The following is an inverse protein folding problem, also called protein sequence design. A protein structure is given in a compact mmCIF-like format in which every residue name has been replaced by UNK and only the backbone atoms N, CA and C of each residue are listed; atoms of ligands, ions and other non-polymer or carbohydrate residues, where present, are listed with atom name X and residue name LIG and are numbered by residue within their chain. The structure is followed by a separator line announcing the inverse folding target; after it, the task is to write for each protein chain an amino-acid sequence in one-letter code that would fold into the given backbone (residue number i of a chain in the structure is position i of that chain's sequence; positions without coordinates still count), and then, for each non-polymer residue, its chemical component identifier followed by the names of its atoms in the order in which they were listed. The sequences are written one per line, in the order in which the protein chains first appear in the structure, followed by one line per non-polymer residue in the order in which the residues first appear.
data_IF_605530769006
#
_entry.id   IF_605530769006
#
_cell.length_a   1.000
_cell.length_b   1.000
_cell.length_c   1.000
_cell.angle_alpha   90.00
_cell.angle_beta   90.00
_cell.angle_gamma   90.00
#
_symmetry.space_group_name_H-M   'P 1'
#
loop_
_entity.id
_entity.type
_entity.pdbx_description
1 polymer ?
2 non-polymer ?
3 water ?
#
# COMPACT_ATOMS: atom_id res chain seq x y z
N UNK A 32 -9.43 -22.36 -15.21
CA UNK A 32 -8.70 -21.78 -14.10
C UNK A 32 -9.32 -20.47 -13.68
N UNK A 33 -8.56 -19.62 -13.00
CA UNK A 33 -9.11 -18.36 -12.50
C UNK A 33 -8.38 -17.18 -13.14
N UNK A 34 -9.08 -16.04 -13.15
CA UNK A 34 -8.58 -14.79 -13.68
C UNK A 34 -8.41 -13.84 -12.50
N UNK A 35 -7.20 -13.32 -12.36
CA UNK A 35 -6.86 -12.42 -11.26
C UNK A 35 -6.51 -11.05 -11.83
N UNK A 36 -7.29 -10.04 -11.47
CA UNK A 36 -6.91 -8.65 -11.68
C UNK A 36 -5.86 -8.31 -10.63
N UNK A 37 -4.63 -8.09 -11.07
CA UNK A 37 -3.53 -7.97 -10.13
C UNK A 37 -2.93 -6.57 -10.18
N UNK A 38 -3.14 -5.80 -9.12
CA UNK A 38 -2.45 -4.53 -8.95
C UNK A 38 -1.31 -4.65 -7.96
N UNK A 39 -1.08 -5.83 -7.41
CA UNK A 39 0.13 -6.07 -6.63
C UNK A 39 1.27 -6.31 -7.61
N UNK A 40 2.49 -6.54 -7.12
CA UNK A 40 3.64 -6.59 -8.00
C UNK A 40 3.63 -7.90 -8.78
N UNK A 41 4.01 -7.81 -10.06
CA UNK A 41 3.97 -8.97 -10.95
C UNK A 41 4.87 -10.10 -10.46
N UNK A 42 6.02 -9.77 -9.90
CA UNK A 42 6.96 -10.82 -9.51
C UNK A 42 6.51 -11.52 -8.23
N UNK A 43 6.08 -10.75 -7.23
CA UNK A 43 5.54 -11.36 -6.02
C UNK A 43 4.37 -12.27 -6.34
N UNK A 44 3.43 -11.80 -7.16
CA UNK A 44 2.23 -12.61 -7.40
C UNK A 44 2.55 -13.86 -8.20
N UNK A 45 3.52 -13.79 -9.11
CA UNK A 45 3.86 -14.97 -9.90
C UNK A 45 4.44 -16.07 -9.02
N UNK A 46 5.18 -15.70 -7.97
CA UNK A 46 5.67 -16.70 -7.03
C UNK A 46 4.54 -17.31 -6.21
N UNK A 47 3.50 -16.52 -5.91
CA UNK A 47 2.29 -17.09 -5.31
C UNK A 47 1.63 -18.07 -6.26
N UNK A 48 1.44 -17.65 -7.51
CA UNK A 48 0.83 -18.55 -8.49
C UNK A 48 1.65 -19.83 -8.62
N UNK A 49 2.97 -19.72 -8.65
CA UNK A 49 3.83 -20.89 -8.79
C UNK A 49 3.50 -21.96 -7.76
N UNK A 50 3.52 -21.57 -6.48
CA UNK A 50 3.23 -22.52 -5.42
C UNK A 50 1.78 -22.97 -5.42
N UNK A 51 0.86 -22.04 -5.70
CA UNK A 51 -0.57 -22.35 -5.69
C UNK A 51 -0.90 -23.38 -6.76
N UNK A 52 -0.40 -23.16 -7.98
CA UNK A 52 -0.69 -24.11 -9.05
C UNK A 52 0.01 -25.44 -8.80
N UNK A 53 1.24 -25.41 -8.30
CA UNK A 53 1.95 -26.65 -8.00
C UNK A 53 1.18 -27.54 -7.04
N UNK A 54 0.52 -26.94 -6.05
CA UNK A 54 -0.14 -27.74 -5.03
C UNK A 54 -1.59 -28.09 -5.37
N UNK A 55 -2.27 -27.23 -6.13
CA UNK A 55 -3.68 -27.44 -6.45
C UNK A 55 -3.95 -27.80 -7.91
N UNK A 56 -3.01 -27.54 -8.82
CA UNK A 56 -3.30 -27.68 -10.23
C UNK A 56 -4.21 -26.62 -10.82
N UNK A 57 -4.68 -25.67 -10.02
CA UNK A 57 -5.53 -24.60 -10.53
C UNK A 57 -4.67 -23.59 -11.29
N UNK A 58 -4.99 -23.36 -12.56
CA UNK A 58 -4.24 -22.42 -13.36
C UNK A 58 -4.76 -21.01 -13.15
N UNK A 59 -3.86 -20.04 -13.22
CA UNK A 59 -4.17 -18.65 -12.93
C UNK A 59 -3.73 -17.78 -14.11
N UNK A 60 -4.63 -16.93 -14.58
CA UNK A 60 -4.33 -15.94 -15.59
C UNK A 60 -4.29 -14.57 -14.93
N UNK A 61 -3.16 -13.89 -15.03
CA UNK A 61 -2.97 -12.58 -14.42
C UNK A 61 -3.31 -11.48 -15.42
N UNK A 62 -4.08 -10.50 -15.00
CA UNK A 62 -4.25 -9.25 -15.75
C UNK A 62 -3.67 -8.17 -14.86
N UNK A 63 -2.45 -7.75 -15.16
CA UNK A 63 -1.68 -6.84 -14.30
C UNK A 63 -1.98 -5.38 -14.62
N UNK A 64 -1.96 -4.54 -13.58
CA UNK A 64 -2.25 -3.13 -13.74
C UNK A 64 -2.03 -2.39 -12.43
N UNK A 65 -2.51 -1.14 -12.38
CA UNK A 65 -2.36 -0.33 -11.18
C UNK A 65 -3.66 -0.31 -10.36
N UNK A 66 -3.53 0.06 -9.09
CA UNK A 66 -4.63 0.02 -8.13
C UNK A 66 -5.88 0.68 -8.69
N UNK A 67 -5.74 1.96 -9.05
CA UNK A 67 -6.89 2.78 -9.43
C UNK A 67 -7.43 2.36 -10.79
N UNK A 68 -6.54 2.04 -11.74
CA UNK A 68 -6.95 1.52 -13.04
C UNK A 68 -7.88 0.32 -12.91
N UNK A 69 -7.40 -0.72 -12.21
CA UNK A 69 -8.15 -1.97 -12.11
C UNK A 69 -9.36 -1.84 -11.20
N UNK A 70 -9.26 -1.02 -10.15
CA UNK A 70 -10.43 -0.78 -9.32
C UNK A 70 -11.57 -0.14 -10.11
N UNK A 71 -11.27 0.95 -10.83
CA UNK A 71 -12.28 1.61 -11.65
C UNK A 71 -12.80 0.70 -12.74
N UNK A 72 -11.93 -0.14 -13.32
CA UNK A 72 -12.37 -1.05 -14.38
C UNK A 72 -13.37 -2.06 -13.84
N UNK A 73 -13.12 -2.59 -12.64
CA UNK A 73 -14.05 -3.53 -12.04
C UNK A 73 -15.42 -2.88 -11.78
N UNK A 74 -15.42 -1.65 -11.27
CA UNK A 74 -16.69 -0.94 -11.03
C UNK A 74 -17.47 -0.76 -12.33
N UNK A 75 -16.76 -0.51 -13.43
CA UNK A 75 -17.46 -0.34 -14.71
C UNK A 75 -17.94 -1.67 -15.26
N UNK A 76 -17.12 -2.72 -15.15
CA UNK A 76 -17.55 -4.05 -15.58
C UNK A 76 -18.70 -4.58 -14.73
N UNK A 77 -18.70 -4.26 -13.43
CA UNK A 77 -19.74 -4.78 -12.57
C UNK A 77 -19.79 -6.30 -12.63
N UNK A 78 -21.00 -6.85 -12.54
CA UNK A 78 -21.14 -8.31 -12.55
C UNK A 78 -20.78 -8.94 -13.90
N UNK A 79 -20.45 -8.14 -14.91
CA UNK A 79 -20.02 -8.67 -16.20
C UNK A 79 -18.52 -8.91 -16.25
N UNK A 80 -17.81 -8.66 -15.16
CA UNK A 80 -16.36 -8.77 -15.17
C UNK A 80 -15.93 -10.22 -15.34
N UNK A 81 -14.87 -10.49 -16.11
CA UNK A 81 -14.30 -11.84 -16.14
C UNK A 81 -13.39 -12.16 -14.96
N UNK A 82 -13.17 -11.21 -14.06
CA UNK A 82 -12.26 -11.43 -12.95
C UNK A 82 -12.87 -12.36 -11.91
N UNK A 83 -12.04 -13.26 -11.37
CA UNK A 83 -12.43 -14.03 -10.19
C UNK A 83 -11.88 -13.44 -8.91
N UNK A 84 -10.73 -12.78 -8.98
CA UNK A 84 -10.01 -12.28 -7.81
C UNK A 84 -9.46 -10.89 -8.13
N UNK A 85 -9.44 -10.01 -7.13
CA UNK A 85 -8.78 -8.72 -7.23
C UNK A 85 -7.73 -8.60 -6.13
N UNK A 86 -6.51 -8.22 -6.51
CA UNK A 86 -5.42 -7.94 -5.57
C UNK A 86 -4.93 -6.50 -5.76
N UNK A 87 -4.60 -5.82 -4.67
CA UNK A 87 -4.13 -4.43 -4.73
C UNK A 87 -2.87 -4.23 -3.91
N UNK A 88 -2.15 -3.14 -4.24
CA UNK A 88 -1.05 -2.69 -3.39
C UNK A 88 -1.56 -2.05 -2.11
N UNK A 89 -2.63 -1.26 -2.20
CA UNK A 89 -3.14 -0.51 -1.07
C UNK A 89 -4.62 -0.79 -0.90
N UNK A 90 -5.20 -0.26 0.18
CA UNK A 90 -6.58 -0.59 0.53
C UNK A 90 -7.64 0.25 -0.18
N UNK A 91 -7.45 1.57 -0.43
CA UNK A 91 -8.58 2.36 -0.96
C UNK A 91 -9.23 1.79 -2.21
N UNK A 92 -8.46 1.20 -3.13
CA UNK A 92 -9.05 0.59 -4.32
C UNK A 92 -9.86 -0.65 -4.00
N UNK A 93 -9.55 -1.34 -2.87
CA UNK A 93 -10.42 -2.42 -2.42
C UNK A 93 -11.75 -1.86 -1.92
N UNK A 94 -11.70 -0.75 -1.18
CA UNK A 94 -12.92 -0.15 -0.66
C UNK A 94 -13.81 0.30 -1.80
N UNK A 95 -13.22 0.79 -2.88
CA UNK A 95 -13.98 1.22 -4.05
C UNK A 95 -14.81 0.07 -4.61
N UNK A 96 -14.19 -1.09 -4.74
CA UNK A 96 -14.88 -2.25 -5.31
C UNK A 96 -15.88 -2.81 -4.31
N UNK A 97 -15.55 -2.76 -3.02
CA UNK A 97 -16.51 -3.21 -2.03
C UNK A 97 -17.73 -2.30 -1.96
N UNK A 98 -17.50 -0.98 -2.06
CA UNK A 98 -18.62 -0.04 -2.09
C UNK A 98 -19.55 -0.30 -3.27
N UNK A 99 -19.01 -0.86 -4.36
CA UNK A 99 -19.81 -1.21 -5.53
C UNK A 99 -20.54 -2.53 -5.36
N UNK A 100 -20.36 -3.20 -4.23
CA UNK A 100 -21.06 -4.44 -3.87
C UNK A 100 -20.57 -5.64 -4.69
N UNK A 101 -19.29 -5.66 -5.06
CA UNK A 101 -18.80 -6.67 -6.01
C UNK A 101 -18.07 -7.84 -5.36
N UNK A 102 -17.82 -7.81 -4.06
CA UNK A 102 -17.04 -8.86 -3.42
C UNK A 102 -17.96 -9.89 -2.77
N UNK A 103 -17.53 -11.16 -2.82
CA UNK A 103 -18.17 -12.22 -2.06
C UNK A 103 -17.58 -12.28 -0.65
N UNK A 104 -18.38 -12.69 0.34
CA UNK A 104 -17.82 -13.02 1.65
C UNK A 104 -16.68 -14.02 1.51
N UNK A 105 -15.58 -13.76 2.22
CA UNK A 105 -14.48 -14.73 2.28
C UNK A 105 -14.78 -15.82 3.29
N UNK A 106 -14.31 -17.03 3.00
CA UNK A 106 -14.42 -18.14 3.94
C UNK A 106 -13.93 -17.73 5.32
N UNK A 107 -14.65 -18.15 6.36
CA UNK A 107 -14.21 -17.85 7.73
C UNK A 107 -12.82 -18.39 8.01
N UNK A 108 -12.52 -19.60 7.52
CA UNK A 108 -11.19 -20.16 7.74
C UNK A 108 -10.11 -19.32 7.07
N UNK A 109 -10.42 -18.66 5.96
CA UNK A 109 -9.44 -17.77 5.35
C UNK A 109 -9.24 -16.51 6.20
N UNK A 110 -10.34 -15.89 6.64
CA UNK A 110 -10.25 -14.69 7.46
C UNK A 110 -9.43 -14.91 8.73
N UNK A 111 -9.52 -16.11 9.31
CA UNK A 111 -8.79 -16.38 10.54
C UNK A 111 -7.28 -16.53 10.33
N UNK A 112 -6.81 -16.53 9.08
CA UNK A 112 -5.38 -16.57 8.80
C UNK A 112 -4.70 -15.21 8.99
N UNK A 113 -5.46 -14.15 9.17
CA UNK A 113 -4.91 -12.79 9.27
C UNK A 113 -5.55 -12.10 10.48
N UNK A 114 -4.78 -11.42 11.33
CA UNK A 114 -5.39 -10.71 12.48
C UNK A 114 -6.38 -9.65 12.04
N UNK A 115 -7.34 -9.38 12.92
CA UNK A 115 -8.40 -8.42 12.63
C UNK A 115 -7.86 -7.03 12.27
N UNK A 116 -6.69 -6.65 12.78
CA UNK A 116 -6.24 -5.30 12.47
C UNK A 116 -5.70 -5.16 11.05
N UNK A 117 -5.52 -6.26 10.32
CA UNK A 117 -5.00 -6.21 8.95
C UNK A 117 -6.07 -6.64 7.94
N UNK A 118 -7.33 -6.35 8.25
CA UNK A 118 -8.51 -6.96 7.68
C UNK A 118 -9.70 -6.03 7.89
N UNK A 119 -10.55 -5.78 6.89
CA UNK A 119 -11.82 -5.09 7.17
C UNK A 119 -12.72 -5.95 8.03
N UNK A 120 -13.49 -5.29 8.91
CA UNK A 120 -14.32 -6.04 9.84
C UNK A 120 -15.38 -6.88 9.13
N UNK A 121 -15.87 -6.42 7.98
CA UNK A 121 -17.00 -7.09 7.32
C UNK A 121 -16.59 -8.39 6.60
N UNK A 122 -15.31 -8.69 6.50
CA UNK A 122 -14.90 -9.97 5.94
C UNK A 122 -15.10 -10.18 4.45
N UNK A 123 -15.40 -9.12 3.67
CA UNK A 123 -15.57 -9.27 2.24
C UNK A 123 -14.26 -9.12 1.46
N UNK A 124 -13.18 -8.71 2.12
CA UNK A 124 -11.83 -8.81 1.57
C UNK A 124 -10.85 -8.92 2.73
N UNK A 125 -9.57 -9.13 2.42
CA UNK A 125 -8.58 -9.46 3.44
C UNK A 125 -7.25 -8.82 3.07
N UNK A 126 -6.48 -8.46 4.09
CA UNK A 126 -5.12 -8.03 3.85
C UNK A 126 -4.24 -9.20 3.46
N UNK A 127 -3.29 -8.94 2.57
CA UNK A 127 -2.39 -9.97 2.08
C UNK A 127 -0.92 -9.63 2.27
N UNK A 128 -0.58 -8.35 2.52
CA UNK A 128 0.77 -7.86 2.76
C UNK A 128 0.63 -6.43 3.27
N UNK A 129 1.71 -5.89 3.84
CA UNK A 129 1.66 -4.53 4.35
C UNK A 129 2.95 -3.79 4.01
N UNK A 130 2.85 -2.46 4.07
CA UNK A 130 3.93 -1.53 3.76
C UNK A 130 3.80 -0.36 4.74
N UNK A 131 4.93 0.15 5.21
CA UNK A 131 4.94 1.26 6.16
C UNK A 131 5.28 2.57 5.46
N UNK A 132 4.50 3.62 5.76
CA UNK A 132 4.91 4.97 5.40
C UNK A 132 6.25 5.26 6.07
N UNK A 133 7.10 6.01 5.38
CA UNK A 133 8.40 6.45 5.88
C UNK A 133 8.68 7.83 5.32
N UNK A 134 9.55 8.57 6.00
CA UNK A 134 10.20 9.74 5.45
C UNK A 134 11.60 9.32 4.99
N UNK A 135 11.80 9.17 3.70
CA UNK A 135 13.14 8.90 3.20
C UNK A 135 13.90 10.21 3.14
N UNK A 136 15.12 10.25 3.67
CA UNK A 136 15.86 11.49 3.78
C UNK A 136 17.32 11.26 3.42
N UNK A 137 17.99 12.35 3.03
CA UNK A 137 19.40 12.35 2.68
C UNK A 137 20.18 12.97 3.82
N UNK A 138 20.97 12.19 4.56
CA UNK A 138 21.69 12.74 5.72
C UNK A 138 22.64 13.89 5.36
N UNK A 139 23.12 13.94 4.12
CA UNK A 139 23.97 15.05 3.70
C UNK A 139 23.17 16.33 3.51
N UNK A 140 21.86 16.23 3.31
CA UNK A 140 21.00 17.40 3.22
C UNK A 140 20.35 17.76 4.55
N UNK A 141 20.03 16.77 5.37
CA UNK A 141 19.28 17.00 6.60
C UNK A 141 19.74 15.99 7.65
N UNK A 142 20.13 16.48 8.81
CA UNK A 142 20.51 15.57 9.88
C UNK A 142 19.28 14.88 10.46
N UNK A 143 19.49 13.68 11.00
CA UNK A 143 18.40 12.96 11.63
C UNK A 143 17.74 13.79 12.72
N UNK A 144 18.53 14.58 13.45
CA UNK A 144 17.99 15.41 14.51
C UNK A 144 17.06 16.50 13.99
N UNK A 145 17.07 16.79 12.69
CA UNK A 145 16.22 17.83 12.12
C UNK A 145 14.93 17.28 11.50
N UNK A 146 14.72 15.97 11.53
CA UNK A 146 13.58 15.38 10.86
C UNK A 146 12.27 15.81 11.53
N UNK A 147 11.18 15.90 10.76
CA UNK A 147 9.91 16.34 11.35
C UNK A 147 9.41 15.30 12.34
N UNK A 148 8.81 15.80 13.44
CA UNK A 148 8.23 14.90 14.43
C UNK A 148 6.94 14.27 13.94
N UNK A 149 6.20 14.99 13.10
CA UNK A 149 4.91 14.57 12.60
C UNK A 149 4.85 14.82 11.10
N UNK A 150 4.13 13.94 10.40
CA UNK A 150 3.83 14.23 9.00
C UNK A 150 3.09 15.57 8.87
N UNK A 151 2.30 15.94 9.87
CA UNK A 151 1.59 17.22 9.80
C UNK A 151 2.56 18.40 9.80
N UNK A 152 3.78 18.21 10.30
CA UNK A 152 4.71 19.32 10.39
C UNK A 152 5.25 19.76 9.03
N UNK A 153 5.16 18.89 8.00
CA UNK A 153 5.65 19.26 6.68
C UNK A 153 4.84 20.39 6.06
N UNK A 154 3.70 20.75 6.64
CA UNK A 154 2.91 21.89 6.20
C UNK A 154 3.49 23.23 6.68
N UNK A 155 4.43 23.20 7.62
CA UNK A 155 4.95 24.42 8.20
C UNK A 155 5.83 25.17 7.20
N UNK A 156 5.81 26.51 7.23
CA UNK A 156 6.57 27.27 6.22
C UNK A 156 8.06 26.94 6.19
N UNK A 157 8.63 26.42 7.28
CA UNK A 157 10.04 26.10 7.27
C UNK A 157 10.36 24.94 6.34
N UNK A 158 9.35 24.17 5.92
CA UNK A 158 9.56 23.01 5.07
C UNK A 158 9.38 23.33 3.58
N UNK A 159 9.20 24.60 3.23
CA UNK A 159 8.96 24.95 1.83
C UNK A 159 10.16 24.58 0.97
N UNK A 160 9.90 23.84 -0.12
CA UNK A 160 10.92 23.40 -1.04
C UNK A 160 11.79 22.24 -0.57
N UNK A 161 11.50 21.65 0.59
CA UNK A 161 12.43 20.69 1.18
C UNK A 161 11.96 19.23 1.13
N UNK A 162 10.76 18.94 0.62
CA UNK A 162 10.35 17.54 0.57
C UNK A 162 9.56 17.25 -0.69
N UNK A 163 9.48 15.96 -1.03
CA UNK A 163 8.84 15.51 -2.26
C UNK A 163 7.90 14.34 -2.04
N UNK A 164 7.11 14.06 -3.07
CA UNK A 164 6.12 12.99 -3.07
C UNK A 164 5.63 12.81 -4.50
N UNK A 165 4.94 11.69 -4.73
CA UNK A 165 4.36 11.37 -6.04
C UNK A 165 2.83 11.39 -5.90
N UNK A 166 2.19 12.55 -6.07
CA UNK A 166 0.77 12.64 -5.71
C UNK A 166 -0.14 11.87 -6.65
N UNK A 167 0.31 11.53 -7.86
CA UNK A 167 -0.52 10.79 -8.80
C UNK A 167 -0.60 9.30 -8.48
N UNK A 168 0.22 8.79 -7.56
CA UNK A 168 0.24 7.37 -7.29
C UNK A 168 -0.76 6.94 -6.24
N UNK A 169 -1.21 5.69 -6.34
CA UNK A 169 -2.11 5.16 -5.34
C UNK A 169 -1.43 5.03 -3.99
N UNK A 170 -0.09 4.92 -3.98
CA UNK A 170 0.65 4.84 -2.71
C UNK A 170 0.39 6.07 -1.87
N UNK A 171 0.74 7.25 -2.39
CA UNK A 171 0.60 8.47 -1.62
C UNK A 171 -0.86 8.79 -1.37
N UNK A 172 -1.74 8.47 -2.33
CA UNK A 172 -3.15 8.74 -2.12
C UNK A 172 -3.68 7.93 -0.95
N UNK A 173 -3.18 6.70 -0.76
CA UNK A 173 -3.59 5.93 0.41
C UNK A 173 -3.14 6.59 1.69
N UNK A 174 -1.92 7.13 1.71
CA UNK A 174 -1.46 7.87 2.88
C UNK A 174 -2.38 9.04 3.19
N UNK A 175 -2.78 9.79 2.15
CA UNK A 175 -3.70 10.91 2.37
C UNK A 175 -5.06 10.40 2.84
N UNK A 176 -5.49 9.22 2.36
CA UNK A 176 -6.77 8.67 2.80
C UNK A 176 -6.74 8.33 4.29
N UNK A 177 -5.58 7.88 4.81
CA UNK A 177 -5.46 7.69 6.25
C UNK A 177 -5.52 9.02 7.01
N UNK A 178 -4.83 10.04 6.52
CA UNK A 178 -4.91 11.35 7.14
C UNK A 178 -6.34 11.85 7.19
N UNK A 179 -7.06 11.69 6.08
CA UNK A 179 -8.47 12.06 6.04
C UNK A 179 -9.26 11.30 7.10
N UNK A 180 -9.06 9.98 7.17
CA UNK A 180 -9.79 9.19 8.17
C UNK A 180 -9.43 9.63 9.59
N UNK A 181 -8.17 10.01 9.80
CA UNK A 181 -7.71 10.33 11.15
C UNK A 181 -8.03 11.77 11.54
N UNK A 182 -7.85 12.69 10.61
CA UNK A 182 -7.85 14.11 10.92
C UNK A 182 -9.07 14.86 10.41
N UNK A 183 -9.82 14.28 9.47
CA UNK A 183 -10.99 14.92 8.92
C UNK A 183 -10.70 15.77 7.71
N UNK A 184 -11.79 16.20 7.06
CA UNK A 184 -11.70 16.87 5.76
C UNK A 184 -10.96 18.21 5.86
N UNK A 185 -11.34 19.06 6.80
CA UNK A 185 -10.78 20.41 6.82
C UNK A 185 -9.31 20.40 7.18
N UNK A 186 -8.93 19.63 8.21
CA UNK A 186 -7.52 19.55 8.58
C UNK A 186 -6.69 18.93 7.46
N UNK A 187 -7.25 17.96 6.75
CA UNK A 187 -6.54 17.32 5.65
C UNK A 187 -6.37 18.27 4.48
N UNK A 188 -7.44 18.99 4.11
CA UNK A 188 -7.33 19.94 3.01
C UNK A 188 -6.35 21.06 3.35
N UNK A 189 -6.34 21.53 4.61
CA UNK A 189 -5.34 22.52 4.99
C UNK A 189 -3.92 22.00 4.79
N UNK A 190 -3.67 20.74 5.18
CA UNK A 190 -2.36 20.14 4.97
C UNK A 190 -2.02 20.02 3.49
N UNK A 191 -3.00 19.61 2.67
CA UNK A 191 -2.76 19.48 1.23
C UNK A 191 -2.46 20.83 0.57
N UNK A 192 -3.10 21.91 1.03
CA UNK A 192 -2.83 23.21 0.44
C UNK A 192 -1.42 23.68 0.78
N UNK A 193 -0.96 23.40 2.00
CA UNK A 193 0.42 23.71 2.38
C UNK A 193 1.40 22.83 1.63
N UNK A 194 1.03 21.57 1.37
CA UNK A 194 1.88 20.72 0.55
C UNK A 194 2.08 21.30 -0.84
N UNK A 195 1.01 21.82 -1.44
CA UNK A 195 1.12 22.48 -2.74
C UNK A 195 2.15 23.61 -2.70
N UNK A 196 2.12 24.43 -1.65
CA UNK A 196 3.15 25.46 -1.49
C UNK A 196 4.54 24.84 -1.33
N UNK A 197 4.65 23.79 -0.51
CA UNK A 197 5.93 23.33 0.02
C UNK A 197 6.60 22.23 -0.80
N UNK A 198 5.86 21.25 -1.32
CA UNK A 198 6.54 20.05 -1.78
C UNK A 198 7.01 20.19 -3.23
N UNK A 199 7.87 19.26 -3.63
CA UNK A 199 8.29 19.10 -5.01
C UNK A 199 7.73 17.79 -5.52
N UNK A 200 7.02 17.84 -6.64
CA UNK A 200 6.39 16.65 -7.20
C UNK A 200 7.36 15.89 -8.11
N UNK A 201 7.27 14.56 -8.06
CA UNK A 201 7.96 13.69 -9.00
C UNK A 201 6.98 12.60 -9.44
N UNK A 202 7.21 12.06 -10.63
CA UNK A 202 6.35 11.01 -11.17
C UNK A 202 6.94 9.65 -10.78
N UNK A 203 6.37 9.05 -9.74
CA UNK A 203 6.79 7.73 -9.29
C UNK A 203 7.47 7.79 -7.93
N UNK A 204 7.17 6.80 -7.08
CA UNK A 204 7.78 6.77 -5.75
C UNK A 204 9.26 6.44 -5.81
N UNK A 205 9.66 5.54 -6.73
CA UNK A 205 11.08 5.30 -6.92
C UNK A 205 11.79 6.54 -7.42
N UNK A 206 11.12 7.34 -8.24
CA UNK A 206 11.68 8.62 -8.68
C UNK A 206 11.89 9.57 -7.50
N UNK A 207 10.91 9.66 -6.58
CA UNK A 207 11.09 10.46 -5.36
C UNK A 207 12.35 10.00 -4.62
N UNK A 208 12.50 8.68 -4.43
CA UNK A 208 13.69 8.19 -3.74
C UNK A 208 14.97 8.58 -4.47
N UNK A 209 14.98 8.49 -5.80
CA UNK A 209 16.16 8.89 -6.57
C UNK A 209 16.50 10.36 -6.38
N UNK A 210 15.47 11.22 -6.33
CA UNK A 210 15.68 12.65 -6.14
C UNK A 210 16.23 12.96 -4.75
N UNK A 211 15.72 12.28 -3.73
CA UNK A 211 16.31 12.40 -2.40
C UNK A 211 17.75 11.93 -2.42
N UNK A 212 17.98 10.77 -3.04
CA UNK A 212 19.33 10.19 -3.10
C UNK A 212 20.32 11.13 -3.78
N UNK A 213 19.86 11.91 -4.76
CA UNK A 213 20.68 12.86 -5.49
C UNK A 213 20.81 14.19 -4.76
N UNK A 214 20.07 14.39 -3.68
CA UNK A 214 20.15 15.64 -2.93
C UNK A 214 19.36 16.79 -3.50
N UNK A 215 18.31 16.52 -4.29
CA UNK A 215 17.52 17.63 -4.84
C UNK A 215 16.59 18.23 -3.79
N UNK A 216 16.21 17.44 -2.80
CA UNK A 216 15.36 17.84 -1.68
C UNK A 216 15.88 17.11 -0.45
N UNK A 217 15.46 17.57 0.73
CA UNK A 217 15.91 16.92 1.97
C UNK A 217 15.36 15.51 2.09
N UNK A 218 14.10 15.32 1.73
CA UNK A 218 13.51 14.01 1.89
C UNK A 218 12.18 13.91 1.17
N UNK A 219 11.49 12.79 1.39
CA UNK A 219 10.24 12.54 0.70
C UNK A 219 9.38 11.49 1.38
N UNK A 220 8.11 11.50 1.04
CA UNK A 220 7.11 10.64 1.66
C UNK A 220 6.82 9.48 0.70
N UNK A 221 7.30 8.29 1.05
CA UNK A 221 7.09 7.08 0.26
C UNK A 221 6.87 5.92 1.23
N UNK A 222 6.86 4.70 0.71
CA UNK A 222 6.73 3.49 1.53
C UNK A 222 8.10 2.86 1.72
N UNK A 223 8.21 2.02 2.76
CA UNK A 223 9.51 1.59 3.25
C UNK A 223 10.27 0.72 2.25
N UNK A 224 9.57 -0.08 1.45
CA UNK A 224 10.24 -1.17 0.73
C UNK A 224 11.09 -0.70 -0.44
N UNK A 225 10.85 0.51 -0.95
CA UNK A 225 11.59 0.99 -2.11
C UNK A 225 13.09 0.99 -1.86
N UNK A 226 13.53 1.49 -0.70
CA UNK A 226 14.95 1.51 -0.38
C UNK A 226 15.50 0.09 -0.27
N UNK A 227 14.75 -0.79 0.40
CA UNK A 227 15.20 -2.17 0.56
C UNK A 227 15.36 -2.84 -0.79
N UNK A 228 14.41 -2.63 -1.70
CA UNK A 228 14.47 -3.26 -3.02
C UNK A 228 15.72 -2.79 -3.77
N UNK A 229 15.97 -1.48 -3.76
CA UNK A 229 17.12 -0.97 -4.51
C UNK A 229 18.42 -1.39 -3.86
N UNK A 230 18.48 -1.37 -2.53
CA UNK A 230 19.70 -1.81 -1.84
C UNK A 230 20.02 -3.27 -2.13
N UNK A 231 19.00 -4.09 -2.40
CA UNK A 231 19.23 -5.48 -2.76
C UNK A 231 19.71 -5.66 -4.19
N UNK A 232 19.68 -4.60 -5.00
CA UNK A 232 20.22 -4.65 -6.35
C UNK A 232 21.57 -3.96 -6.35
N UNK A 233 21.68 -2.79 -6.98
CA UNK A 233 22.98 -2.12 -6.97
C UNK A 233 23.12 -1.10 -5.86
N UNK A 234 22.01 -0.65 -5.27
CA UNK A 234 22.07 0.41 -4.31
C UNK A 234 22.34 1.78 -4.89
N UNK A 235 22.48 1.89 -6.21
CA UNK A 235 22.88 3.17 -6.80
C UNK A 235 21.81 4.24 -6.69
N UNK A 236 20.56 3.87 -6.43
CA UNK A 236 19.48 4.84 -6.28
C UNK A 236 19.14 5.11 -4.82
N UNK A 237 19.87 4.52 -3.89
CA UNK A 237 19.48 4.57 -2.48
C UNK A 237 20.61 4.76 -1.50
N UNK A 238 21.88 4.71 -1.93
CA UNK A 238 22.99 4.64 -0.98
C UNK A 238 23.11 5.90 -0.15
N UNK A 239 22.67 7.04 -0.66
CA UNK A 239 22.75 8.29 0.10
C UNK A 239 21.49 8.57 0.90
N UNK A 240 20.60 7.60 1.06
CA UNK A 240 19.35 7.77 1.78
C UNK A 240 19.37 6.96 3.08
N UNK A 241 18.44 7.31 3.96
CA UNK A 241 18.10 6.53 5.14
C UNK A 241 16.61 6.70 5.36
N UNK A 242 16.04 5.80 6.16
CA UNK A 242 14.59 5.78 6.39
C UNK A 242 14.29 6.28 7.79
N UNK A 243 13.28 7.15 7.90
CA UNK A 243 12.80 7.64 9.19
C UNK A 243 11.35 7.21 9.36
N UNK A 244 11.04 6.65 10.52
CA UNK A 244 9.70 6.20 10.86
C UNK A 244 9.11 7.16 11.87
N UNK A 245 7.91 7.69 11.58
CA UNK A 245 7.29 8.72 12.41
C UNK A 245 6.84 8.16 13.75
N UNK A 246 6.30 6.94 13.77
CA UNK A 246 5.83 6.28 14.99
C UNK A 246 4.75 7.10 15.71
N UNK A 247 4.50 6.77 16.98
CA UNK A 247 3.61 7.56 17.85
C UNK A 247 2.21 7.72 17.27
N UNK A 248 1.73 6.72 16.52
CA UNK A 248 0.39 6.73 15.93
C UNK A 248 0.15 7.98 15.08
N UNK A 249 1.23 8.53 14.52
CA UNK A 249 1.14 9.69 13.64
C UNK A 249 0.47 9.28 12.33
N UNK A 250 -0.16 10.21 11.63
CA UNK A 250 -0.53 9.92 10.23
C UNK A 250 0.65 9.40 9.41
N UNK A 251 1.86 9.93 9.66
CA UNK A 251 3.03 9.46 8.94
C UNK A 251 3.47 8.05 9.28
N UNK A 252 2.87 7.43 10.30
CA UNK A 252 3.15 6.05 10.67
C UNK A 252 2.11 5.09 10.10
N UNK A 253 1.22 5.60 9.24
CA UNK A 253 0.25 4.77 8.55
C UNK A 253 0.90 3.55 7.91
N UNK A 254 0.34 2.40 8.20
CA UNK A 254 0.72 1.13 7.58
C UNK A 254 -0.37 0.78 6.58
N UNK A 255 -0.02 0.78 5.30
CA UNK A 255 -1.00 0.54 4.24
C UNK A 255 -1.08 -0.95 3.95
N UNK A 256 -2.30 -1.46 3.85
CA UNK A 256 -2.57 -2.89 3.72
C UNK A 256 -2.89 -3.22 2.28
N UNK A 257 -2.12 -4.11 1.67
CA UNK A 257 -2.50 -4.66 0.37
C UNK A 257 -3.71 -5.58 0.54
N UNK A 258 -4.60 -5.57 -0.46
CA UNK A 258 -5.88 -6.24 -0.36
C UNK A 258 -6.03 -7.43 -1.30
N UNK A 259 -6.86 -8.38 -0.89
CA UNK A 259 -7.27 -9.46 -1.77
C UNK A 259 -8.74 -9.81 -1.63
N UNK A 260 -9.42 -10.14 -2.71
CA UNK A 260 -10.83 -10.46 -2.63
C UNK A 260 -11.30 -11.31 -3.78
N UNK A 261 -12.43 -11.98 -3.56
CA UNK A 261 -13.09 -12.83 -4.55
C UNK A 261 -14.31 -12.09 -5.09
N UNK A 262 -14.42 -12.00 -6.41
CA UNK A 262 -15.56 -11.31 -7.01
C UNK A 262 -16.83 -12.13 -6.87
N UNK A 263 -17.93 -11.46 -6.50
CA UNK A 263 -19.21 -12.16 -6.33
C UNK A 263 -19.69 -12.80 -7.64
N UNK A 264 -19.32 -12.22 -8.79
CA UNK A 264 -19.71 -12.76 -10.09
C UNK A 264 -18.91 -13.98 -10.51
N UNK A 265 -17.87 -14.33 -9.77
CA UNK A 265 -16.99 -15.43 -10.18
C UNK A 265 -17.79 -16.72 -10.38
N UNK A 266 -17.51 -17.40 -11.49
CA UNK A 266 -18.05 -18.73 -11.72
C UNK A 266 -17.12 -19.82 -11.21
N UNK A 267 -16.02 -19.46 -10.55
CA UNK A 267 -15.04 -20.42 -10.02
C UNK A 267 -14.79 -20.10 -8.54
N UNK A 268 -15.86 -20.08 -7.75
CA UNK A 268 -15.78 -19.57 -6.39
C UNK A 268 -14.85 -20.42 -5.51
N UNK A 269 -14.97 -21.75 -5.57
CA UNK A 269 -14.10 -22.59 -4.74
C UNK A 269 -12.63 -22.35 -5.07
N UNK A 270 -12.31 -22.31 -6.36
CA UNK A 270 -10.93 -22.06 -6.78
C UNK A 270 -10.47 -20.67 -6.36
N UNK A 271 -11.35 -19.67 -6.49
CA UNK A 271 -11.00 -18.30 -6.11
C UNK A 271 -10.77 -18.19 -4.62
N UNK A 272 -11.67 -18.78 -3.81
CA UNK A 272 -11.45 -18.76 -2.36
C UNK A 272 -10.13 -19.44 -2.01
N UNK A 273 -9.79 -20.51 -2.72
CA UNK A 273 -8.58 -21.27 -2.41
C UNK A 273 -7.32 -20.48 -2.73
N UNK A 274 -7.37 -19.63 -3.75
CA UNK A 274 -6.23 -18.79 -4.06
C UNK A 274 -5.99 -17.76 -2.96
N UNK A 275 -7.07 -17.10 -2.49
CA UNK A 275 -6.93 -16.16 -1.37
C UNK A 275 -6.43 -16.88 -0.12
N UNK A 276 -7.00 -18.06 0.19
CA UNK A 276 -6.52 -18.82 1.34
C UNK A 276 -5.04 -19.15 1.20
N UNK A 277 -4.61 -19.47 -0.03
CA UNK A 277 -3.21 -19.80 -0.24
C UNK A 277 -2.31 -18.59 0.02
N UNK A 278 -2.64 -17.44 -0.57
CA UNK A 278 -1.73 -16.31 -0.46
C UNK A 278 -1.66 -15.77 0.98
N UNK A 279 -2.74 -15.91 1.76
CA UNK A 279 -2.73 -15.47 3.15
C UNK A 279 -2.32 -16.59 4.12
N UNK A 280 -2.14 -17.80 3.62
CA UNK A 280 -1.74 -18.93 4.45
C UNK A 280 -0.25 -18.98 4.66
N UNK A 281 0.20 -20.02 5.34
CA UNK A 281 1.58 -20.07 5.79
C UNK A 281 2.56 -20.05 4.62
N UNK A 282 2.30 -20.81 3.56
CA UNK A 282 3.24 -20.82 2.45
C UNK A 282 3.22 -19.49 1.70
N UNK A 283 2.04 -18.92 1.46
CA UNK A 283 1.98 -17.65 0.76
C UNK A 283 2.64 -16.53 1.53
N UNK A 284 2.38 -16.48 2.85
CA UNK A 284 3.01 -15.45 3.67
C UNK A 284 4.51 -15.70 3.81
N UNK A 285 4.92 -16.96 3.73
CA UNK A 285 6.34 -17.31 3.75
C UNK A 285 7.09 -16.66 2.60
N UNK A 286 6.46 -16.59 1.42
CA UNK A 286 7.11 -15.94 0.29
C UNK A 286 7.44 -14.49 0.60
N UNK A 287 6.60 -13.81 1.38
CA UNK A 287 6.88 -12.43 1.72
C UNK A 287 8.13 -12.30 2.58
N UNK A 288 8.40 -13.32 3.40
CA UNK A 288 9.56 -13.29 4.29
C UNK A 288 10.88 -13.46 3.54
N UNK A 289 10.88 -14.24 2.44
CA UNK A 289 12.12 -14.65 1.80
C UNK A 289 12.38 -14.05 0.42
N UNK A 290 11.38 -13.45 -0.22
CA UNK A 290 11.56 -12.89 -1.55
C UNK A 290 12.30 -11.55 -1.48
N UNK A 291 12.42 -10.87 -2.62
CA UNK A 291 13.09 -9.57 -2.68
C UNK A 291 12.09 -8.42 -2.85
N UNK A 292 10.87 -8.58 -2.33
CA UNK A 292 9.91 -7.48 -2.35
C UNK A 292 9.99 -6.63 -1.08
N UNK A 293 10.39 -7.23 0.03
CA UNK A 293 10.59 -6.53 1.30
C UNK A 293 9.32 -5.86 1.80
N UNK A 294 8.17 -6.44 1.47
CA UNK A 294 6.91 -6.02 2.07
C UNK A 294 6.59 -6.95 3.22
N UNK A 295 5.81 -6.44 4.18
CA UNK A 295 5.54 -7.17 5.41
C UNK A 295 4.52 -8.28 5.19
N UNK A 296 4.70 -9.39 5.89
CA UNK A 296 3.65 -10.38 6.03
C UNK A 296 2.60 -9.88 7.01
N UNK A 297 1.34 -10.26 6.77
CA UNK A 297 0.24 -9.93 7.67
C UNK A 297 -0.33 -11.14 8.38
N UNK A 298 0.07 -12.35 7.99
CA UNK A 298 -0.57 -13.54 8.52
C UNK A 298 -0.29 -13.74 10.00
N UNK A 299 -1.24 -14.38 10.67
CA UNK A 299 -1.08 -14.73 12.06
C UNK A 299 0.19 -15.55 12.23
N UNK A 300 1.04 -15.14 13.18
CA UNK A 300 2.26 -15.85 13.53
C UNK A 300 3.31 -15.82 12.41
N UNK A 301 3.14 -15.00 11.37
CA UNK A 301 4.02 -15.02 10.22
C UNK A 301 5.19 -14.05 10.45
N UNK A 302 6.41 -14.57 10.32
CA UNK A 302 7.60 -13.74 10.40
C UNK A 302 7.79 -12.96 9.12
N UNK A 303 8.27 -11.72 9.24
CA UNK A 303 8.60 -10.89 8.09
C UNK A 303 10.11 -10.93 7.83
N UNK A 304 10.52 -10.37 6.70
CA UNK A 304 11.93 -10.31 6.37
C UNK A 304 12.71 -9.69 7.53
N UNK A 305 13.79 -10.30 8.00
CA UNK A 305 14.47 -9.83 9.22
C UNK A 305 15.14 -8.48 9.07
N UNK A 306 15.35 -7.99 7.85
CA UNK A 306 15.89 -6.66 7.68
C UNK A 306 14.87 -5.56 7.96
N UNK A 307 13.60 -5.90 8.04
CA UNK A 307 12.55 -4.90 8.27
C UNK A 307 12.39 -4.60 9.75
N UNK A 308 12.00 -3.38 10.06
CA UNK A 308 11.66 -3.04 11.44
C UNK A 308 10.28 -3.63 11.74
N UNK A 309 10.15 -4.45 12.78
CA UNK A 309 8.87 -5.13 13.02
C UNK A 309 7.71 -4.14 13.14
N UNK A 310 6.60 -4.46 12.48
CA UNK A 310 5.42 -3.59 12.50
C UNK A 310 4.99 -3.24 13.92
N UNK A 311 5.16 -4.17 14.87
CA UNK A 311 4.74 -3.87 16.24
C UNK A 311 5.60 -2.82 16.91
N UNK A 312 6.79 -2.53 16.37
CA UNK A 312 7.61 -1.47 16.93
C UNK A 312 7.36 -0.13 16.25
N UNK A 313 6.53 -0.09 15.22
CA UNK A 313 6.29 1.17 14.51
C UNK A 313 5.15 1.97 15.06
N UNK A 314 4.29 1.37 15.89
CA UNK A 314 3.18 2.07 16.55
C UNK A 314 2.33 2.83 15.53
N UNK A 315 1.82 2.09 14.56
CA UNK A 315 0.98 2.69 13.53
C UNK A 315 -0.34 3.18 14.13
N UNK A 316 -0.94 4.22 13.55
CA UNK A 316 -2.28 4.62 14.00
C UNK A 316 -3.30 3.54 13.69
N UNK A 317 -4.37 3.53 14.48
CA UNK A 317 -5.52 2.69 14.20
C UNK A 317 -6.32 3.31 13.06
N UNK A 318 -6.37 2.61 11.93
CA UNK A 318 -7.05 3.10 10.73
C UNK A 318 -7.86 1.95 10.14
N UNK A 319 -9.17 1.96 10.34
CA UNK A 319 -10.00 0.92 9.78
C UNK A 319 -9.91 0.96 8.26
N UNK A 320 -9.55 -0.14 7.60
CA UNK A 320 -9.36 -0.10 6.13
C UNK A 320 -10.57 0.38 5.37
N UNK A 321 -11.79 0.06 5.81
CA UNK A 321 -12.99 0.50 5.11
C UNK A 321 -13.22 2.00 5.19
N UNK A 322 -12.55 2.69 6.12
CA UNK A 322 -12.74 4.13 6.21
C UNK A 322 -11.89 4.90 5.22
N UNK A 323 -11.17 4.24 4.32
CA UNK A 323 -10.26 4.91 3.40
C UNK A 323 -11.00 5.20 2.09
N UNK A 324 -11.10 6.48 1.74
CA UNK A 324 -12.02 6.98 0.72
C UNK A 324 -11.20 7.59 -0.42
N UNK A 325 -10.98 6.82 -1.49
CA UNK A 325 -10.10 7.31 -2.55
C UNK A 325 -10.76 8.42 -3.36
N UNK A 326 -12.08 8.42 -3.47
CA UNK A 326 -12.73 9.47 -4.26
C UNK A 326 -12.61 10.83 -3.61
N UNK A 327 -12.90 10.91 -2.30
CA UNK A 327 -12.78 12.18 -1.59
C UNK A 327 -11.34 12.66 -1.55
N UNK A 328 -10.38 11.74 -1.49
CA UNK A 328 -8.97 12.11 -1.52
C UNK A 328 -8.63 12.83 -2.82
N UNK A 329 -9.02 12.24 -3.97
CA UNK A 329 -8.72 12.87 -5.25
C UNK A 329 -9.34 14.26 -5.35
N UNK A 330 -10.58 14.40 -4.86
CA UNK A 330 -11.22 15.71 -4.86
C UNK A 330 -10.46 16.71 -4.00
N UNK A 331 -10.05 16.29 -2.80
CA UNK A 331 -9.32 17.22 -1.94
C UNK A 331 -8.00 17.63 -2.56
N UNK A 332 -7.26 16.66 -3.13
CA UNK A 332 -5.98 16.98 -3.74
C UNK A 332 -6.15 17.85 -4.97
N UNK A 333 -7.26 17.69 -5.70
CA UNK A 333 -7.54 18.58 -6.83
C UNK A 333 -7.89 19.98 -6.34
N UNK A 334 -8.71 20.08 -5.29
CA UNK A 334 -8.99 21.36 -4.68
C UNK A 334 -7.71 22.07 -4.26
N UNK A 335 -6.73 21.30 -3.76
CA UNK A 335 -5.46 21.87 -3.34
C UNK A 335 -4.55 22.20 -4.52
N UNK A 336 -4.90 21.81 -5.74
CA UNK A 336 -4.03 22.01 -6.89
C UNK A 336 -3.02 20.91 -7.13
N UNK A 337 -3.09 19.79 -6.43
CA UNK A 337 -2.04 18.78 -6.54
C UNK A 337 -2.25 17.85 -7.74
N UNK A 338 -3.49 17.67 -8.18
CA UNK A 338 -3.79 16.83 -9.33
C UNK A 338 -4.45 17.68 -10.41
#
# INVERSE_FOLDING_TARGET
MKFRLSPLRTAALVAASLFLAPQGMAADAQNGIVVYNAQHENLVKSWVDGFTKETGIKVTLRNGDDSELGNQLVQEGSASPADVFLTENSPSMVLVDNAKLFAPLDAATLQQVPAQYRPQHGRWIGIAARSTVFVYNPAKISEAQLPHSLMDLAKPEWKGRWAASPSGADFQAIVSAMLALKGEQATLDWLKAMKTNFVAYKGNSTVMKAVNAGQIDGGVIYHYYRFVDQSKTGENSKNTQLYYFKHQDPGAFVSISGGGVLASSKHKAQAQAFIKWITGKQGQDALRTNNAFEYAVGVDAASNPKLTPLKDLDAPKVEPSSLNSKKVIELMTQAGLL
#
